data_IF_714340152700
#
_entry.id   IF_714340152700
#
_cell.length_a   1.000
_cell.length_b   1.000
_cell.length_c   1.000
_cell.angle_alpha   90.00
_cell.angle_beta   90.00
_cell.angle_gamma   90.00
#
_symmetry.space_group_name_H-M   'P 1'
#
loop_
_entity.id
_entity.type
_entity.pdbx_description
1 polymer ?
#
# COMPACT_ATOMS: atom_id res chain seq x y z
N UNK A 1 6.36 4.47 5.40
CA UNK A 1 7.21 4.04 4.99
C UNK A 1 8.35 2.55 5.87
N UNK A 2 8.35 3.31 7.13
CA UNK A 2 9.21 1.85 8.05
C UNK A 2 7.41 1.05 8.68
N UNK A 3 6.64 1.62 8.88
CA UNK A 3 5.22 1.18 9.08
C UNK A 3 4.44 0.07 8.82
N UNK A 4 5.05 0.44 6.93
CA UNK A 4 4.73 -0.62 5.75
C UNK A 4 5.43 -1.52 5.83
N UNK A 5 6.50 -1.40 6.12
CA UNK A 5 7.91 -2.21 6.04
C UNK A 5 7.99 -3.12 7.54
N UNK A 6 7.72 -2.51 8.33
CA UNK A 6 7.35 -3.21 9.80
C UNK A 6 6.42 -4.40 9.65
N UNK A 7 5.30 -4.24 8.89
CA UNK A 7 3.63 -4.26 8.79
C UNK A 7 4.03 -5.80 8.01
N UNK A 8 4.60 -5.20 6.58
CA UNK A 8 5.05 -6.70 5.70
C UNK A 8 5.89 -7.49 6.43
N UNK A 9 6.76 -7.66 7.14
CA UNK A 9 7.52 -8.39 7.97
C UNK A 9 6.91 -9.17 9.44
N UNK A 10 5.85 -8.11 9.64
CA UNK A 10 5.56 -8.89 10.59
C UNK A 10 3.97 -10.19 10.52
N UNK A 11 3.50 -9.12 9.46
CA UNK A 11 1.88 -9.69 9.07
C UNK A 11 1.82 -10.00 7.71
N UNK A 12 2.78 -9.87 7.16
CA UNK A 12 2.98 -10.20 5.47
C UNK A 12 2.11 -9.15 4.47
N UNK A 13 1.36 -8.34 5.34
CA UNK A 13 0.35 -7.46 4.30
C UNK A 13 0.19 -6.43 5.16
N UNK A 14 -0.07 -5.55 4.53
CA UNK A 14 -0.12 -3.54 5.46
C UNK A 14 -1.75 -3.23 4.41
N UNK A 15 -2.58 -2.89 5.19
CA UNK A 15 -3.57 -2.31 5.04
C UNK A 15 -3.84 -0.85 5.17
N UNK A 16 -4.28 0.58 4.85
CA UNK A 16 -4.30 1.41 5.39
C UNK A 16 -5.55 2.00 4.30
N UNK A 17 -6.03 3.11 5.30
CA UNK A 17 -6.84 4.20 4.32
C UNK A 17 -6.67 5.58 3.98
N UNK A 18 -6.74 5.71 2.51
CA UNK A 18 -5.97 7.04 2.40
C UNK A 18 -7.56 7.92 2.12
N UNK A 19 -7.27 9.37 2.18
CA UNK A 19 -8.01 10.33 1.63
C UNK A 19 -7.61 10.56 0.19
N UNK A 20 -8.62 10.41 -0.49
CA UNK A 20 -7.98 10.03 -1.98
C UNK A 20 -9.11 11.17 -2.85
N UNK A 21 -9.67 12.24 -2.25
CA UNK A 21 -10.09 13.70 -3.06
C UNK A 21 -8.55 13.95 -3.45
N UNK A 22 -7.63 13.65 -2.67
CA UNK A 22 -6.09 14.14 -3.83
C UNK A 22 -5.26 13.44 -4.37
N UNK A 23 -5.31 12.69 -5.57
CA UNK A 23 -4.40 11.89 -6.65
C UNK A 23 -3.28 12.31 -5.64
N UNK A 24 -2.72 12.90 -5.34
CA UNK A 24 -1.40 13.01 -5.23
C UNK A 24 -1.14 12.13 -3.92
N UNK A 25 -1.98 11.50 -3.07
CA UNK A 25 -2.06 11.71 -1.73
C UNK A 25 -1.76 9.51 -2.31
N UNK A 26 -2.27 9.51 -3.22
CA UNK A 26 -2.36 7.98 -3.83
C UNK A 26 -0.66 7.72 -3.92
N UNK A 27 -0.32 8.57 -5.03
CA UNK A 27 0.84 8.54 -5.88
C UNK A 27 1.91 8.80 -4.37
N UNK A 28 1.90 9.01 -3.54
CA UNK A 28 2.78 9.72 -2.44
C UNK A 28 3.04 8.02 -1.38
N UNK A 29 1.57 7.34 -1.43
CA UNK A 29 1.42 6.28 -0.61
C UNK A 29 2.20 5.04 -1.48
N UNK A 30 1.77 5.03 -2.87
CA UNK A 30 2.18 3.91 -4.10
C UNK A 30 3.94 4.39 -3.95
N UNK A 31 4.33 5.04 -4.20
CA UNK A 31 5.62 5.35 -3.74
C UNK A 31 6.37 4.87 -2.92
N UNK A 32 5.70 5.29 -1.64
CA UNK A 32 6.11 4.69 -0.13
C UNK A 32 6.18 2.97 0.29
N UNK A 33 5.11 2.75 -0.76
CA UNK A 33 5.00 0.81 -0.26
C UNK A 33 5.85 0.05 -1.28
N UNK A 34 6.70 1.29 -2.22
CA UNK A 34 7.60 0.57 -3.05
C UNK A 34 8.75 0.63 -2.82
N UNK A 35 9.30 1.60 -2.09
CA UNK A 35 10.23 2.26 -1.34
C UNK A 35 10.64 1.03 -0.12
N UNK A 36 9.25 0.84 0.61
CA UNK A 36 9.16 -0.65 1.88
C UNK A 36 9.28 -1.69 1.08
N UNK A 37 9.35 -2.02 0.12
CA UNK A 37 9.59 -3.18 -0.98
C UNK A 37 10.86 -3.55 -0.81
N UNK A 38 11.01 -2.23 -1.64
CA UNK A 38 12.89 -1.93 -1.99
C UNK A 38 13.81 -2.49 -0.58
N UNK A 39 13.34 -2.17 0.57
CA UNK A 39 14.27 -2.01 1.80
C UNK A 39 14.16 -3.17 1.84
N UNK A 40 13.01 -4.04 1.73
CA UNK A 40 13.18 -5.57 2.32
C UNK A 40 13.40 -6.54 1.57
N UNK A 41 14.03 -5.96 -0.36
CA UNK A 41 14.41 -6.90 -0.57
C UNK A 41 13.55 -7.42 -1.65
N UNK A 42 12.36 -7.11 -1.36
CA UNK A 42 10.96 -7.50 -2.35
C UNK A 42 10.02 -6.52 -3.32
N UNK A 43 9.07 -7.36 -4.13
CA UNK A 43 8.42 -6.25 -5.01
C UNK A 43 7.21 -6.87 -3.92
N UNK A 44 6.26 -5.78 -4.33
CA UNK A 44 4.92 -5.19 -3.96
C UNK A 44 4.47 -5.34 -4.70
N UNK A 45 2.59 -5.06 -4.42
CA UNK A 45 1.61 -5.60 -5.21
C UNK A 45 0.99 -4.49 -3.91
N UNK A 46 0.42 -3.62 -5.05
CA UNK A 46 -0.76 -2.53 -4.20
C UNK A 46 -2.07 -2.54 -4.84
N UNK A 47 -3.09 -2.91 -3.68
CA UNK A 47 -4.22 -3.02 -4.29
C UNK A 47 -5.43 -1.90 -3.96
N UNK A 48 -5.83 -1.04 -4.49
CA UNK A 48 -6.49 0.39 -3.91
C UNK A 48 -7.54 0.28 -4.80
N UNK A 49 -8.69 0.29 -3.86
CA UNK A 49 -9.91 0.03 -3.55
C UNK A 49 -10.88 1.70 -3.00
N UNK A 50 -11.34 2.38 -4.31
CA UNK A 50 -12.50 3.21 -3.97
C UNK A 50 -13.80 3.05 -3.09
N UNK A 51 -13.69 3.51 -1.73
CA UNK A 51 -14.85 3.27 -1.38
C UNK A 51 -16.03 3.97 -2.05
N UNK A 52 -17.12 3.07 -2.22
CA UNK A 52 -18.38 3.65 -3.03
C UNK A 52 -18.82 4.87 -1.89
N UNK A 53 -18.85 5.28 -0.17
CA UNK A 53 -19.03 6.01 0.53
C UNK A 53 -18.88 7.14 -0.24
N UNK A 54 -19.73 8.36 0.29
CA UNK A 54 -19.55 10.17 -0.22
C UNK A 54 -18.25 10.92 0.11
N UNK A 55 -17.47 10.21 0.73
CA UNK A 55 -15.99 10.84 1.53
C UNK A 55 -14.54 10.57 0.62
N UNK A 56 -14.97 10.64 -0.05
CA UNK A 56 -13.44 10.71 -0.82
C UNK A 56 -12.14 9.92 -0.23
N UNK A 57 -12.76 8.63 0.26
CA UNK A 57 -11.73 7.59 0.92
C UNK A 57 -11.50 6.58 -0.30
N UNK A 58 -10.04 5.81 -0.09
CA UNK A 58 -10.02 4.73 -0.12
C UNK A 58 -9.08 3.53 0.71
N UNK A 59 -9.32 2.59 0.69
CA UNK A 59 -8.82 1.40 1.15
C UNK A 59 -7.94 0.80 0.24
N UNK A 60 -6.40 1.13 0.98
CA UNK A 60 -5.29 0.70 -0.13
C UNK A 60 -4.44 -1.17 1.21
N UNK A 61 -4.35 -1.53 0.39
CA UNK A 61 -3.75 -3.12 0.72
C UNK A 61 -2.41 -3.25 -0.27
N UNK A 62 -1.38 -3.30 0.58
CA UNK A 62 0.11 -3.67 0.62
C UNK A 62 0.31 -5.39 0.73
N UNK A 63 0.82 -5.63 -0.37
CA UNK A 63 0.85 -7.47 -0.08
C UNK A 63 2.57 -7.59 -0.61
N UNK A 64 3.40 -8.37 -0.46
CA UNK A 64 4.56 -9.00 -1.50
C UNK A 64 4.53 -9.17 -2.53
N UNK A 65 4.52 -9.39 -3.80
CA UNK A 65 4.84 -9.62 -4.96
C UNK A 65 5.47 -11.13 -5.04
N UNK A 66 4.15 -12.35 -4.83
CA UNK A 66 4.88 -13.61 -4.87
C UNK A 66 5.27 -13.92 -6.25
N UNK A 67 6.38 -14.19 -6.80
CA UNK A 67 6.41 -14.51 -8.06
C UNK A 67 5.32 -15.49 -8.25
N UNK A 68 4.76 -15.43 -10.03
CA UNK A 68 3.93 -16.61 -10.18
C UNK A 68 5.01 -18.20 -10.10
N UNK A 69 4.01 -19.17 -10.08
CA UNK A 69 4.80 -20.66 -10.13
C UNK A 69 4.58 -21.08 -11.28
#
# INVERSE_FOLDING_TARGET
>A
MAEIADALVAAGEYEARIDAQTTQRIVDFNWSARQAGRRLGIRVHVDIRYSRAPEGQAEARVTPLTAPS
#
